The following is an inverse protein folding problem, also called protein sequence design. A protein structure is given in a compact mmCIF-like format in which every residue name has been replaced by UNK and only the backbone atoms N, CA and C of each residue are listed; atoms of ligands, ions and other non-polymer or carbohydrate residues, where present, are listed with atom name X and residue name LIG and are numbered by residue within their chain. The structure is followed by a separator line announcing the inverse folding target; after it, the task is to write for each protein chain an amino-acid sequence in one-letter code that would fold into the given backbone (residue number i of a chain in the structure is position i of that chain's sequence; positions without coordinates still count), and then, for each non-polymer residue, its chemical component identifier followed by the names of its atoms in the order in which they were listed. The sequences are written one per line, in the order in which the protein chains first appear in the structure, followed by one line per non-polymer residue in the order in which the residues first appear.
data_IF_447729107808
#
_entry.id   IF_447729107808
#
_cell.length_a   1.000
_cell.length_b   1.000
_cell.length_c   1.000
_cell.angle_alpha   90.00
_cell.angle_beta   90.00
_cell.angle_gamma   90.00
#
_symmetry.space_group_name_H-M   'P 1'
#
loop_
_entity.id
_entity.type
_entity.pdbx_description
1 polymer ?
#
# COMPACT_ATOMS: atom_id res chain seq x y z
N UNK A 1 10.23 -10.18 -12.54
CA UNK A 1 9.00 -9.70 -13.18
C UNK A 1 8.09 -10.17 -12.92
N UNK A 2 6.95 -9.62 -11.69
CA UNK A 2 5.35 -10.21 -11.28
C UNK A 2 4.74 -9.20 -11.13
N UNK A 3 4.38 -8.33 -12.52
CA UNK A 3 4.05 -7.56 -12.87
C UNK A 3 2.41 -7.86 -13.81
N UNK A 4 1.23 -8.43 -13.10
CA UNK A 4 0.38 -8.38 -13.91
C UNK A 4 -0.98 -8.52 -12.84
N UNK A 5 -2.25 -8.60 -13.96
CA UNK A 5 -3.55 -8.15 -13.29
C UNK A 5 -3.90 -9.12 -11.90
N UNK A 6 -2.98 -10.47 -11.85
CA UNK A 6 -3.39 -11.24 -10.41
C UNK A 6 -2.63 -10.73 -9.76
N UNK A 7 -1.89 -10.13 -9.16
CA UNK A 7 -1.01 -9.09 -8.08
C UNK A 7 -1.98 -8.14 -7.81
N UNK A 8 -2.21 -7.48 -8.97
CA UNK A 8 -3.04 -6.31 -7.80
C UNK A 8 -4.65 -6.57 -7.45
N UNK A 9 -5.11 -7.23 -8.03
CA UNK A 9 -6.37 -7.99 -8.35
C UNK A 9 -7.40 -6.83 -8.71
N UNK A 10 -6.95 -6.00 -9.45
CA UNK A 10 -7.87 -4.95 -10.18
C UNK A 10 -8.54 -5.45 -11.36
N UNK A 11 -9.55 -4.53 -11.60
CA UNK A 11 -10.02 -5.17 -13.08
C UNK A 11 -9.68 -4.36 -13.92
N UNK A 12 -9.35 -5.25 -15.21
CA UNK A 12 -8.65 -4.85 -16.46
C UNK A 12 -8.50 -3.58 -16.77
N UNK A 13 -9.97 -2.78 -16.78
CA UNK A 13 -10.19 -1.61 -17.17
C UNK A 13 -9.78 -0.64 -16.00
N UNK A 14 -9.77 -0.96 -14.46
CA UNK A 14 -8.67 -0.07 -13.64
C UNK A 14 -7.39 -0.06 -13.86
N UNK A 15 -6.94 -1.17 -14.08
CA UNK A 15 -5.07 -1.71 -14.74
C UNK A 15 -4.76 -0.32 -15.50
N UNK A 16 -5.43 -0.62 -16.67
CA UNK A 16 -5.16 0.13 -17.80
C UNK A 16 -5.35 2.03 -17.64
N UNK A 17 -6.02 1.88 -16.89
CA UNK A 17 -6.48 3.33 -16.73
C UNK A 17 -5.41 4.06 -15.25
N UNK A 18 -4.52 3.23 -14.73
CA UNK A 18 -3.18 3.82 -13.86
C UNK A 18 -2.19 4.48 -15.08
N UNK A 19 -1.61 5.03 -14.30
CA UNK A 19 0.00 5.46 -14.85
C UNK A 19 0.95 4.57 -14.23
N UNK A 20 2.28 4.98 -14.79
CA UNK A 20 3.15 3.85 -14.35
C UNK A 20 3.77 4.55 -12.87
N UNK A 21 3.65 5.82 -12.65
CA UNK A 21 3.54 6.12 -11.18
C UNK A 21 2.64 5.19 -10.26
N UNK A 22 1.79 5.15 -10.62
CA UNK A 22 0.60 4.22 -9.52
C UNK A 22 0.90 2.85 -9.63
N UNK A 23 1.13 2.16 -10.78
CA UNK A 23 1.76 0.95 -10.88
C UNK A 23 3.34 0.58 -10.10
N UNK A 24 4.34 1.74 -9.97
CA UNK A 24 5.19 1.60 -9.73
C UNK A 24 4.96 1.67 -7.64
N UNK A 25 3.67 2.39 -7.53
CA UNK A 25 3.45 2.48 -5.57
C UNK A 25 2.77 1.06 -5.67
N UNK A 26 2.12 0.95 -6.83
CA UNK A 26 0.94 -0.16 -5.92
C UNK A 26 1.77 -1.98 -6.13
N UNK A 27 2.87 -1.83 -6.97
CA UNK A 27 3.84 -3.04 -7.19
C UNK A 27 4.98 -3.15 -6.24
N UNK A 28 5.40 -2.20 -5.32
CA UNK A 28 6.41 -1.67 -4.44
C UNK A 28 5.63 -2.51 -2.95
N UNK A 29 6.63 -3.33 -2.12
CA UNK A 29 5.45 -3.87 -1.08
C UNK A 29 5.92 -2.58 -0.50
N UNK A 30 4.70 -2.64 0.93
CA UNK A 30 4.96 -1.88 1.94
C UNK A 30 6.35 -1.63 2.71
N UNK A 31 6.70 -0.78 2.24
CA UNK A 31 7.89 -0.77 3.10
C UNK A 31 8.06 -0.68 4.47
N UNK A 32 7.13 -0.28 4.70
CA UNK A 32 7.14 0.29 6.48
C UNK A 32 6.49 -1.93 7.31
N UNK A 33 7.02 -2.19 7.69
CA UNK A 33 6.49 -2.94 8.85
C UNK A 33 5.11 -2.04 9.55
N UNK A 34 3.95 -3.20 9.85
CA UNK A 34 3.34 -2.11 11.12
C UNK A 34 3.73 -2.16 12.22
N UNK A 35 3.68 -0.80 12.65
CA UNK A 35 4.03 -0.07 13.88
C UNK A 35 3.99 -1.55 15.11
N UNK A 36 4.56 -1.56 15.61
CA UNK A 36 4.65 -2.49 17.03
C UNK A 36 3.61 -2.02 17.79
N UNK A 37 2.74 -2.87 18.91
CA UNK A 37 1.93 -2.45 19.76
C UNK A 37 1.92 -0.97 20.70
N UNK A 38 3.43 -1.09 21.17
CA UNK A 38 3.92 0.16 21.58
C UNK A 38 3.97 1.17 21.45
N UNK A 39 4.56 1.14 19.82
CA UNK A 39 4.48 2.44 19.11
C UNK A 39 3.09 2.83 18.88
N UNK A 40 1.88 1.90 18.15
CA UNK A 40 0.84 2.01 18.20
C UNK A 40 0.07 2.92 19.38
N UNK A 41 0.36 2.74 20.49
CA UNK A 41 -0.51 3.26 21.59
C UNK A 41 0.52 4.61 21.89
N UNK A 42 1.64 4.62 21.65
CA UNK A 42 2.59 6.03 22.06
C UNK A 42 1.76 7.31 21.21
N UNK A 43 1.69 6.77 19.38
CA UNK A 43 0.54 7.77 19.13
C UNK A 43 -1.05 7.70 19.07
N UNK A 44 -1.13 6.98 19.73
CA UNK A 44 -2.83 7.20 20.53
C UNK A 44 -3.03 8.07 21.23
N UNK A 45 -1.57 8.03 22.39
CA UNK A 45 -1.38 8.96 23.51
C UNK A 45 -1.21 10.63 22.89
N UNK A 46 -0.16 10.47 21.86
CA UNK A 46 0.15 11.50 21.09
C UNK A 46 -0.86 12.43 20.72
N UNK A 47 -1.51 12.09 19.56
CA UNK A 47 -3.10 12.57 18.91
C UNK A 47 -4.08 11.98 19.36
N UNK A 48 -4.58 12.58 20.98
CA UNK A 48 -5.92 11.77 21.40
C UNK A 48 -6.87 13.35 20.29
N UNK A 49 -7.95 12.07 19.16
CA UNK A 49 -9.05 13.20 18.62
C UNK A 49 -9.02 14.62 18.59
#
# INVERSE_FOLDING_TARGET
MHLGFGVLKLSPQAFWRMTLSEISAATHPPSASPPDAKTLHALMRQYPD
#
